data_IF_577702587818
#
_entry.id   IF_577702587818
#
_cell.length_a   1.000
_cell.length_b   1.000
_cell.length_c   1.000
_cell.angle_alpha   90.00
_cell.angle_beta   90.00
_cell.angle_gamma   90.00
#
_symmetry.space_group_name_H-M   'P 1'
#
loop_
_entity.id
_entity.type
_entity.pdbx_description
1 polymer ?
#
# COMPACT_ATOMS: atom_id res chain seq x y z
N UNK A 1 -2.28 10.84 7.52
CA UNK A 1 -2.34 10.91 6.29
C UNK A 1 -4.08 10.77 5.74
N UNK A 2 -4.47 9.66 5.34
CA UNK A 2 -5.79 8.99 5.38
C UNK A 2 -7.22 10.02 5.19
N UNK A 3 -7.26 10.61 6.64
CA UNK A 3 -8.36 11.25 7.33
C UNK A 3 -8.20 12.86 6.67
N UNK A 4 -6.98 13.36 6.58
CA UNK A 4 -6.72 14.94 5.53
C UNK A 4 -6.37 14.60 4.38
N UNK A 5 -6.25 13.24 3.58
CA UNK A 5 -7.11 13.45 2.32
C UNK A 5 -7.78 12.47 1.45
N UNK A 6 -7.37 11.05 1.53
CA UNK A 6 -8.17 10.24 1.01
C UNK A 6 -9.47 10.05 1.42
N UNK A 7 -9.50 10.06 2.59
CA UNK A 7 -10.98 9.36 3.60
C UNK A 7 -11.46 8.48 3.06
N UNK A 8 -10.46 6.97 2.74
CA UNK A 8 -11.03 5.66 2.53
C UNK A 8 -11.55 4.87 3.85
N UNK A 9 -13.01 4.24 3.57
CA UNK A 9 -12.58 3.10 4.60
C UNK A 9 -11.19 2.26 4.43
N UNK A 10 -11.10 1.63 5.53
CA UNK A 10 -9.79 1.02 5.46
C UNK A 10 -10.82 -0.25 6.11
N UNK A 11 -10.10 -1.50 4.95
CA UNK A 11 -10.48 -3.08 5.54
C UNK A 11 -8.68 -3.31 5.22
N UNK A 12 -8.62 -3.81 6.75
CA UNK A 12 -7.42 -4.84 6.97
C UNK A 12 -7.47 -6.33 6.46
N UNK A 13 -8.42 -6.73 6.05
CA UNK A 13 -9.13 -8.01 5.19
C UNK A 13 -7.51 -8.62 4.68
N UNK A 14 -7.12 -7.92 3.36
CA UNK A 14 -6.00 -7.81 2.94
C UNK A 14 -4.54 -8.34 3.65
N UNK A 15 -4.59 -7.50 4.86
CA UNK A 15 -3.43 -7.23 5.82
C UNK A 15 -3.06 -8.60 6.04
N UNK A 16 -4.00 -9.27 6.41
CA UNK A 16 -4.06 -10.48 7.46
C UNK A 16 -3.08 -11.58 6.50
N UNK A 17 -1.79 -12.38 7.40
CA UNK A 17 -1.03 -13.45 6.74
C UNK A 17 -1.54 -14.35 6.28
N UNK A 18 -2.90 -14.91 7.17
CA UNK A 18 -3.93 -15.69 6.96
C UNK A 18 -4.80 -15.63 5.87
N UNK A 19 -4.93 -14.25 5.11
CA UNK A 19 -5.41 -14.43 3.83
C UNK A 19 -4.85 -15.41 2.80
N UNK A 20 -5.80 -15.93 1.73
CA UNK A 20 -5.46 -17.14 0.81
C UNK A 20 -4.31 -16.38 -0.46
N UNK A 21 -4.39 -15.22 -0.02
CA UNK A 21 -3.90 -14.62 -1.38
C UNK A 21 -2.38 -13.75 -1.00
N UNK A 22 -2.24 -14.10 -0.14
CA UNK A 22 -1.26 -13.73 0.73
C UNK A 22 -0.65 -11.95 0.40
N UNK A 23 -1.84 -11.07 0.48
CA UNK A 23 -1.42 -9.76 -0.52
C UNK A 23 -0.40 -8.87 -0.74
N UNK A 24 0.20 -8.86 0.96
CA UNK A 24 1.20 -8.26 1.25
C UNK A 24 2.47 -8.79 0.34
N UNK A 25 2.60 -9.78 0.29
CA UNK A 25 3.56 -10.42 -0.27
C UNK A 25 4.15 -10.36 -2.10
N UNK A 26 3.53 -9.69 -2.33
CA UNK A 26 3.13 -9.35 -3.85
C UNK A 26 3.90 -8.67 -4.58
N UNK A 27 4.64 -8.28 -3.90
CA UNK A 27 5.35 -6.23 -4.58
C UNK A 27 6.45 -6.24 -4.28
N UNK A 28 6.88 -4.94 -4.92
CA UNK A 28 8.58 -5.02 -4.89
C UNK A 28 8.93 -4.49 -3.10
N UNK A 29 8.10 -4.36 -2.73
CA UNK A 29 8.61 -3.71 -0.57
C UNK A 29 8.89 -5.14 -0.06
N UNK A 30 8.55 -5.88 -0.58
CA UNK A 30 8.55 -7.41 -0.11
C UNK A 30 10.26 -7.71 0.72
N UNK A 31 11.60 -7.56 -0.42
CA UNK A 31 13.11 -7.63 0.07
C UNK A 31 13.34 -6.81 1.25
N UNK A 32 12.62 -5.69 1.31
CA UNK A 32 12.77 -4.55 2.11
C UNK A 32 11.87 -5.06 3.35
N UNK A 33 10.89 -5.31 3.70
CA UNK A 33 10.19 -6.00 4.57
C UNK A 33 11.15 -6.98 5.48
N UNK A 34 11.98 -7.99 4.67
CA UNK A 34 12.46 -9.21 5.04
C UNK A 34 13.61 -8.94 6.03
N UNK A 35 13.80 -7.69 5.08
CA UNK A 35 15.46 -7.03 5.93
C UNK A 35 15.09 -5.99 6.92
N UNK A 36 14.07 -5.95 7.61
CA UNK A 36 13.75 -5.20 8.72
C UNK A 36 13.65 -3.72 7.98
N UNK A 37 13.18 -3.30 7.37
CA UNK A 37 13.63 -2.34 6.74
C UNK A 37 11.59 -1.79 7.04
N UNK A 38 10.82 -0.47 7.30
CA UNK A 38 9.35 -0.40 7.31
C UNK A 38 8.89 -0.30 6.07
N UNK A 39 7.90 -0.80 5.53
CA UNK A 39 7.63 -1.21 4.70
C UNK A 39 5.92 -0.92 4.30
N UNK A 40 5.39 -0.14 3.78
CA UNK A 40 4.23 -0.04 3.21
C UNK A 40 3.75 0.01 1.96
N UNK A 41 3.00 -0.59 1.38
CA UNK A 41 2.34 -0.84 0.03
C UNK A 41 1.06 -0.69 0.04
N UNK A 42 0.71 0.46 -1.14
CA UNK A 42 -0.11 0.79 -1.64
C UNK A 42 -0.52 -0.05 -2.70
N UNK A 43 -2.18 -0.03 -3.13
CA UNK A 43 -2.53 -1.10 -4.51
C UNK A 43 -4.12 -0.27 -4.18
N UNK A 44 -4.65 -1.03 -5.44
CA UNK A 44 -5.61 -0.14 -6.29
C UNK A 44 -7.04 -2.04 -5.97
N UNK A 45 -5.94 -2.79 -6.09
CA UNK A 45 -6.62 -4.11 -5.77
C UNK A 45 -5.92 -4.49 -7.34
N UNK A 46 -6.30 -6.10 -8.11
CA UNK A 46 -6.45 -6.58 -9.31
C UNK A 46 -8.19 -5.57 -9.98
N UNK A 47 -8.30 -5.48 -11.19
CA UNK A 47 -9.42 -5.47 -12.05
C UNK A 47 -9.42 -6.35 -13.12
N UNK A 48 -10.59 -6.54 -13.60
CA UNK A 48 -10.40 -7.31 -15.19
C UNK A 48 -10.38 -6.81 -16.61
N UNK A 49 -9.06 -6.11 -16.52
CA UNK A 49 -8.01 -5.91 -16.97
C UNK A 49 -6.89 -5.75 -17.30
N UNK A 50 -6.16 -6.17 -15.79
CA UNK A 50 -5.05 -6.08 -15.28
C UNK A 50 -4.24 -7.92 -15.47
N UNK A 51 -2.87 -7.18 -16.78
CA UNK A 51 -2.16 -8.03 -16.98
C UNK A 51 -3.08 -8.30 -18.76
N UNK A 52 -4.00 -7.55 -19.33
CA UNK A 52 -4.21 -7.64 -20.78
C UNK A 52 -4.03 -6.17 -21.60
N UNK A 53 -3.70 -6.23 -22.84
CA UNK A 53 -4.00 -4.89 -23.53
C UNK A 53 -4.83 -4.02 -23.51
N UNK A 54 -6.10 -4.31 -22.52
CA UNK A 54 -7.03 -2.90 -22.31
C UNK A 54 -6.60 -2.59 -20.65
N UNK A 55 -5.73 -2.68 -20.25
CA UNK A 55 -4.90 -1.75 -19.42
C UNK A 55 -4.63 -0.79 -19.82
N UNK A 56 -5.39 0.30 -19.87
CA UNK A 56 -4.64 1.85 -20.73
C UNK A 56 -5.78 2.95 -20.43
N UNK A 57 -4.89 3.91 -20.50
CA UNK A 57 -5.27 5.04 -19.67
C UNK A 57 -6.84 5.56 -19.69
N UNK A 58 -7.61 5.64 -21.07
CA UNK A 58 -8.74 5.60 -20.96
C UNK A 58 -9.78 4.80 -19.60
N UNK A 59 -8.81 3.85 -19.09
CA UNK A 59 -9.66 2.91 -18.32
C UNK A 59 -10.03 3.94 -16.99
N UNK A 60 -8.72 4.67 -16.63
CA UNK A 60 -8.63 5.20 -15.10
C UNK A 60 -9.74 5.50 -14.95
N UNK A 61 -10.29 5.53 -13.37
CA UNK A 61 -11.00 6.25 -12.93
C UNK A 61 -9.55 7.55 -12.63
N UNK A 62 -9.31 8.67 -13.03
CA UNK A 62 -8.80 9.60 -12.05
C UNK A 62 -9.35 10.48 -11.48
N UNK A 63 -10.39 10.29 -10.74
CA UNK A 63 -11.09 10.96 -9.41
C UNK A 63 -10.74 10.23 -8.32
N UNK A 64 -10.78 8.83 -8.87
CA UNK A 64 -9.98 7.88 -7.35
C UNK A 64 -8.67 7.78 -7.77
N UNK A 65 -7.74 7.68 -8.20
CA UNK A 65 -6.62 7.91 -8.54
C UNK A 65 -5.88 9.30 -8.15
N UNK A 66 -6.67 10.45 -8.38
CA UNK A 66 -6.07 11.55 -7.77
C UNK A 66 -6.00 11.26 -5.77
N UNK A 67 -7.20 10.98 -5.36
CA UNK A 67 -7.52 11.06 -3.80
C UNK A 67 -6.59 10.34 -3.79
N UNK A 68 -6.12 8.47 -3.93
CA UNK A 68 -5.25 7.88 -3.60
C UNK A 68 -3.67 8.82 -4.05
N UNK A 69 -3.08 9.29 -4.66
CA UNK A 69 -1.93 10.07 -4.80
C UNK A 69 -1.52 11.15 -3.76
N UNK A 70 -2.94 11.50 -3.61
CA UNK A 70 -2.85 12.62 -2.19
C UNK A 70 -2.92 12.04 -1.11
N UNK A 71 -3.02 10.71 -1.08
CA UNK A 71 -3.00 9.60 0.48
C UNK A 71 -1.98 9.09 0.86
N UNK A 72 -1.12 9.16 -0.65
CA UNK A 72 0.30 8.60 -1.02
C UNK A 72 1.42 9.72 -0.68
N UNK A 73 1.15 10.56 -1.06
CA UNK A 73 2.21 11.99 -0.83
C UNK A 73 1.96 12.36 -0.07
N UNK A 74 0.77 12.29 1.02
CA UNK A 74 0.68 12.65 2.63
C UNK A 74 1.63 12.26 3.46
N UNK A 75 1.22 10.78 3.05
CA UNK A 75 2.22 9.40 3.98
C UNK A 75 3.23 9.80 3.79
N UNK A 76 3.71 9.94 2.52
CA UNK A 76 5.55 10.65 2.43
C UNK A 76 6.13 11.38 2.75
N UNK A 77 5.26 12.93 2.70
CA UNK A 77 5.49 13.90 3.45
C UNK A 77 5.15 13.80 5.01
N UNK A 78 4.62 13.24 5.39
CA UNK A 78 4.87 12.67 7.36
C UNK A 78 6.02 12.39 7.65
N UNK A 79 6.12 11.31 6.91
CA UNK A 79 6.93 9.92 7.24
C UNK A 79 8.32 10.72 7.47
N UNK A 80 8.62 11.69 6.12
CA UNK A 80 9.59 12.42 5.49
C UNK A 80 9.75 13.72 6.85
N UNK A 81 9.00 14.03 7.40
CA UNK A 81 9.02 15.31 8.70
C UNK A 81 9.02 14.83 10.13
N UNK A 82 9.16 13.57 10.05
CA UNK A 82 8.42 12.99 11.50
C UNK A 82 10.10 13.11 12.00
N UNK A 83 9.63 13.59 13.61
CA UNK A 83 11.19 13.57 14.46
C UNK A 83 11.80 12.49 15.09
N UNK A 84 11.12 11.13 14.58
CA UNK A 84 11.42 10.11 14.51
C UNK A 84 11.44 8.80 13.31
N UNK A 85 12.12 8.01 13.21
CA UNK A 85 11.82 7.25 12.42
C UNK A 85 10.54 6.60 12.30
N UNK A 86 10.29 5.65 11.20
CA UNK A 86 8.75 4.82 11.52
C UNK A 86 9.77 3.52 12.12
N UNK A 87 8.73 2.98 13.61
CA UNK A 87 9.17 1.61 13.98
C UNK A 87 8.33 0.43 13.06
N UNK A 88 9.08 -0.52 13.52
CA UNK A 88 8.75 -2.23 13.03
C UNK A 88 7.27 -2.11 14.18
N UNK A 89 6.42 -2.69 13.72
CA UNK A 89 5.76 -3.51 14.70
C UNK A 89 6.30 -4.62 15.73
N UNK A 90 6.53 -4.68 17.18
CA UNK A 90 6.79 -5.07 18.19
C UNK A 90 6.43 -6.75 17.62
N UNK A 91 7.87 -7.63 17.71
CA UNK A 91 7.92 -8.99 17.20
C UNK A 91 7.50 -9.29 15.27
N UNK A 92 7.09 -8.48 14.16
CA UNK A 92 7.02 -8.41 13.43
C UNK A 92 8.05 -9.65 12.67
N UNK A 93 7.86 -10.43 12.34
CA UNK A 93 8.90 -11.47 11.41
C UNK A 93 8.27 -11.73 10.12
N UNK A 94 9.06 -11.44 9.10
CA UNK A 94 8.17 -11.39 7.53
C UNK A 94 8.15 -13.33 7.31
N UNK A 95 9.19 -13.89 7.93
CA UNK A 95 9.36 -15.43 7.32
C UNK A 95 10.72 -15.71 9.17
N UNK A 96 9.81 -17.24 9.51
CA UNK A 96 11.03 -17.92 10.37
C UNK A 96 12.59 -18.21 9.68
#
# INVERSE_FOLDING_TARGET
>A
ANGVTGRFAIDSLWDRPTHPEGWYFRSDHVPYAERSVPSLFFSTNLHSDYHTPRDEPKNIDYRKLTRVTQWMYMTGWLVANAPKRPAIDPGFILRD
#
